data_IF_107090462413
#
_entry.id   IF_107090462413
#
_cell.length_a   1.000
_cell.length_b   1.000
_cell.length_c   1.000
_cell.angle_alpha   90.00
_cell.angle_beta   90.00
_cell.angle_gamma   90.00
#
_symmetry.space_group_name_H-M   'P 1'
#
loop_
_entity.id
_entity.type
_entity.pdbx_description
1 polymer ?
#
# COMPACT_ATOMS: atom_id res chain seq x y z
N UNK A 1 2.16 39.92 3.78
CA UNK A 1 1.61 39.19 2.57
C UNK A 1 0.64 38.26 2.91
N UNK A 2 -0.57 37.82 2.51
CA UNK A 2 -1.47 37.40 2.73
C UNK A 2 -0.59 35.45 2.70
N UNK A 3 -0.77 34.60 3.53
CA UNK A 3 -0.15 33.26 3.21
C UNK A 3 -1.10 32.45 1.64
N UNK A 4 0.01 32.33 0.90
CA UNK A 4 -0.68 31.78 -0.37
C UNK A 4 -1.21 30.45 0.05
N UNK A 5 -2.38 30.17 -0.27
CA UNK A 5 -3.65 29.10 -0.28
C UNK A 5 -2.38 27.68 -0.40
N UNK A 6 -2.27 26.94 -0.25
CA UNK A 6 -1.33 25.51 -0.56
C UNK A 6 -2.51 24.70 -1.62
N UNK A 7 -3.94 25.11 -1.49
CA UNK A 7 -4.97 24.66 -2.73
C UNK A 7 -4.79 25.55 -3.60
N UNK A 8 -4.54 26.86 -4.10
CA UNK A 8 -4.02 27.77 -5.21
C UNK A 8 -2.61 27.11 -5.81
N UNK A 9 -1.56 26.80 -4.49
CA UNK A 9 -0.51 26.21 -5.51
C UNK A 9 -0.63 24.67 -5.88
N UNK A 10 -1.35 24.24 -4.94
CA UNK A 10 -1.57 22.78 -5.59
C UNK A 10 -2.13 22.94 -7.16
N UNK A 11 -3.21 24.16 -7.33
CA UNK A 11 -3.90 23.98 -9.07
C UNK A 11 -2.70 24.19 -9.45
N UNK A 12 -2.04 25.34 -9.57
CA UNK A 12 -0.77 25.58 -10.04
C UNK A 12 -0.23 24.64 -10.98
N UNK A 13 0.31 23.88 -10.11
CA UNK A 13 0.93 22.28 -10.05
C UNK A 13 0.66 21.51 -11.02
N UNK A 14 -0.67 21.37 -11.03
CA UNK A 14 -1.93 20.40 -11.03
C UNK A 14 -1.95 20.85 -13.10
N UNK A 15 -2.34 22.21 -12.95
CA UNK A 15 -2.30 22.53 -14.44
C UNK A 15 -1.15 22.82 -15.21
N UNK A 16 0.24 22.83 -14.69
CA UNK A 16 1.61 22.94 -15.14
C UNK A 16 1.76 21.32 -15.69
N UNK A 17 1.16 20.25 -14.71
CA UNK A 17 1.50 18.95 -15.32
C UNK A 17 0.63 18.15 -16.40
N UNK A 18 -0.24 18.80 -16.47
CA UNK A 18 -1.51 19.24 -17.58
C UNK A 18 -1.12 19.46 -18.88
N UNK A 19 -0.17 20.61 -18.82
CA UNK A 19 0.64 21.05 -19.82
C UNK A 19 2.18 20.73 -20.45
N UNK A 20 2.67 19.57 -19.36
CA UNK A 20 3.62 19.02 -19.56
C UNK A 20 5.18 20.83 -19.15
N UNK A 21 4.82 21.41 -18.41
CA UNK A 21 5.46 22.70 -18.10
C UNK A 21 6.68 22.16 -16.97
N UNK A 22 7.57 21.20 -17.49
CA UNK A 22 8.55 20.59 -16.68
C UNK A 22 9.37 21.56 -15.63
N UNK A 23 9.70 22.59 -16.48
CA UNK A 23 10.39 23.68 -16.09
C UNK A 23 9.84 24.58 -14.73
N UNK A 24 8.39 24.39 -14.84
CA UNK A 24 7.97 25.05 -13.41
C UNK A 24 7.68 24.06 -12.63
N UNK A 25 7.17 22.65 -12.77
CA UNK A 25 7.42 22.05 -11.86
C UNK A 25 8.67 21.41 -10.70
N UNK A 26 9.71 21.57 -11.88
CA UNK A 26 11.07 21.34 -11.32
C UNK A 26 11.84 22.39 -10.34
N UNK A 27 11.10 23.93 -10.67
CA UNK A 27 11.47 24.92 -9.57
C UNK A 27 11.09 24.98 -8.58
N UNK A 28 10.11 24.10 -8.06
CA UNK A 28 9.04 23.67 -7.03
C UNK A 28 9.33 22.93 -6.24
N UNK A 29 9.87 21.90 -6.50
CA UNK A 29 10.63 20.72 -5.75
C UNK A 29 11.12 20.72 -4.86
N UNK A 30 10.95 20.02 -3.57
CA UNK A 30 11.40 19.71 -2.63
C UNK A 30 12.51 18.99 -2.50
N UNK A 31 14.43 18.88 -2.44
CA UNK A 31 15.17 18.69 -2.22
C UNK A 31 15.17 16.64 -1.97
N UNK A 32 14.64 16.42 -0.95
CA UNK A 32 14.08 15.00 -1.25
C UNK A 32 13.20 14.36 -2.72
N UNK A 33 12.55 15.25 -2.92
CA UNK A 33 11.98 14.94 -4.69
C UNK A 33 12.90 14.56 -5.20
N UNK A 34 14.37 15.48 -5.57
CA UNK A 34 14.94 15.52 -6.59
C UNK A 34 16.10 14.62 -6.49
N UNK A 35 16.45 13.98 -5.05
CA UNK A 35 16.95 13.23 -4.53
C UNK A 35 17.09 11.59 -5.65
N UNK A 36 15.64 11.91 -5.90
CA UNK A 36 15.05 10.02 -6.06
C UNK A 36 14.49 9.57 -7.50
N UNK A 37 16.09 10.48 -8.13
CA UNK A 37 16.10 10.68 -9.80
C UNK A 37 14.78 10.62 -10.54
N UNK A 38 13.82 11.73 -10.01
CA UNK A 38 12.22 12.04 -10.40
C UNK A 38 12.35 12.26 -11.16
N UNK A 39 12.25 11.70 -12.82
CA UNK A 39 11.94 12.41 -13.97
C UNK A 39 10.38 12.36 -14.23
N UNK A 40 10.60 14.03 -14.71
CA UNK A 40 8.80 13.97 -14.47
C UNK A 40 8.15 14.03 -15.56
N UNK A 41 8.82 14.17 -17.18
CA UNK A 41 8.35 13.78 -18.22
C UNK A 41 7.52 12.51 -18.29
N UNK A 42 8.63 11.19 -17.81
CA UNK A 42 8.32 9.60 -17.87
C UNK A 42 6.91 9.56 -16.78
N UNK A 43 7.23 10.36 -15.56
CA UNK A 43 5.66 9.79 -14.60
C UNK A 43 4.80 10.72 -14.95
N UNK A 44 4.95 11.53 -15.69
CA UNK A 44 3.56 12.45 -16.65
C UNK A 44 3.13 11.40 -16.96
N UNK A 45 3.71 10.72 -18.10
CA UNK A 45 3.14 9.54 -19.27
C UNK A 45 2.70 8.49 -18.85
N UNK A 46 3.84 7.69 -17.85
CA UNK A 46 3.75 6.48 -16.89
C UNK A 46 2.08 6.22 -15.76
N UNK A 47 2.30 7.86 -14.83
CA UNK A 47 1.28 7.62 -13.90
C UNK A 47 0.39 8.94 -13.97
N UNK A 48 0.66 10.03 -14.42
CA UNK A 48 -0.49 10.99 -14.53
C UNK A 48 -1.46 11.30 -15.26
N UNK A 49 -1.31 10.90 -16.75
CA UNK A 49 -1.79 10.81 -17.52
C UNK A 49 -2.81 9.64 -17.67
N UNK A 50 -2.11 8.59 -17.55
CA UNK A 50 -3.46 7.28 -17.04
C UNK A 50 -3.84 7.00 -16.49
N UNK A 51 -3.85 7.45 -14.82
CA UNK A 51 -4.25 7.31 -14.01
C UNK A 51 -5.66 8.33 -13.93
N UNK A 52 -5.45 9.80 -14.71
CA UNK A 52 -6.34 10.78 -14.56
C UNK A 52 -7.26 10.12 -15.95
N UNK A 53 -6.89 9.61 -16.91
CA UNK A 53 -7.68 9.14 -17.82
C UNK A 53 -8.61 7.96 -17.83
N UNK A 54 -7.93 7.29 -16.51
CA UNK A 54 -8.86 5.94 -15.78
C UNK A 54 -9.76 6.69 -15.13
N UNK A 55 -9.50 7.21 -13.86
CA UNK A 55 -10.41 7.89 -13.46
C UNK A 55 -11.36 9.15 -13.58
N UNK A 56 -10.93 9.93 -14.39
CA UNK A 56 -12.03 11.44 -14.69
C UNK A 56 -12.13 11.31 -16.12
N UNK A 57 -11.35 10.75 -16.96
CA UNK A 57 -11.69 10.79 -18.58
C UNK A 57 -10.43 11.89 -19.08
N UNK A 58 -10.17 11.70 -20.54
CA UNK A 58 -9.60 12.36 -21.08
C UNK A 58 -10.01 13.79 -21.55
N UNK A 59 -11.21 13.85 -21.04
CA UNK A 59 -12.08 15.16 -21.08
C UNK A 59 -11.92 15.92 -19.69
N UNK A 60 -11.35 15.32 -19.21
CA UNK A 60 -10.94 16.09 -17.96
C UNK A 60 -10.73 17.85 -17.74
N UNK A 61 -11.39 18.23 -16.90
CA UNK A 61 -11.24 19.32 -16.57
C UNK A 61 -10.93 19.76 -14.76
N UNK A 62 -10.61 20.61 -14.62
CA UNK A 62 -9.91 21.20 -12.92
C UNK A 62 -11.21 21.87 -12.39
N UNK A 63 -11.88 21.25 -11.88
CA UNK A 63 -13.00 22.23 -11.40
C UNK A 63 -13.43 22.67 -10.07
N UNK A 64 -12.33 22.22 -8.98
CA UNK A 64 -11.56 22.46 -7.50
C UNK A 64 -10.57 22.27 -6.95
N UNK A 65 -10.04 23.23 -6.03
CA UNK A 65 -9.16 23.49 -4.80
C UNK A 65 -9.37 23.49 -3.83
N UNK A 66 -9.06 22.92 -2.95
CA UNK A 66 -8.65 23.54 -1.37
C UNK A 66 -7.48 23.09 -0.84
N UNK A 67 -7.53 24.06 0.33
CA UNK A 67 -6.59 23.93 1.26
C UNK A 67 -6.39 22.85 2.18
N UNK A 68 -6.04 21.79 2.69
CA UNK A 68 -6.37 20.38 3.53
C UNK A 68 -5.96 20.62 4.69
N UNK A 69 -4.78 21.09 4.82
CA UNK A 69 -3.40 21.26 5.88
C UNK A 69 -2.77 22.18 5.57
N UNK A 70 -1.84 22.24 6.96
CA UNK A 70 -0.48 23.37 6.16
C UNK A 70 0.44 22.18 6.02
N UNK A 71 0.32 20.74 4.95
CA UNK A 71 1.12 20.47 4.18
C UNK A 71 0.41 19.67 3.21
N UNK A 72 -0.47 19.85 2.91
CA UNK A 72 -1.60 18.93 1.82
C UNK A 72 -2.69 20.07 1.18
N UNK A 73 -2.38 20.28 0.25
CA UNK A 73 -3.39 21.16 -0.85
C UNK A 73 -4.02 19.80 -1.96
N UNK A 74 -5.01 20.08 -2.57
CA UNK A 74 -6.15 19.14 -3.22
C UNK A 74 -6.54 19.75 -4.25
N UNK A 75 -6.71 19.36 -5.50
CA UNK A 75 -7.26 19.63 -6.70
C UNK A 75 -8.67 18.18 -7.07
N UNK A 76 -8.88 18.80 -7.53
CA UNK A 76 -10.51 18.21 -8.18
C UNK A 76 -10.70 18.14 -10.08
N UNK A 77 -10.40 17.11 -10.24
CA UNK A 77 -10.17 17.05 -12.05
C UNK A 77 -11.57 16.08 -11.88
N UNK A 78 -12.36 16.90 -12.65
CA UNK A 78 -13.64 16.18 -13.38
C UNK A 78 -13.63 15.63 -14.75
N UNK A 79 -14.69 14.76 -15.35
CA UNK A 79 -14.54 14.33 -16.54
C UNK A 79 -15.70 13.21 -17.03
N UNK A 80 -15.84 12.68 -17.91
CA UNK A 80 -16.49 11.57 -18.69
C UNK A 80 -16.78 10.53 -17.79
N UNK A 81 -15.28 9.97 -17.15
CA UNK A 81 -15.65 9.11 -16.23
C UNK A 81 -16.13 9.26 -14.92
N UNK A 82 -15.68 10.62 -14.42
CA UNK A 82 -16.22 10.73 -13.08
C UNK A 82 -14.94 11.64 -12.49
N UNK A 83 -14.64 11.62 -11.06
CA UNK A 83 -13.92 12.58 -10.62
C UNK A 83 -12.23 12.01 -10.61
N UNK A 84 -11.47 12.62 -10.24
CA UNK A 84 -9.93 12.61 -9.82
C UNK A 84 -9.77 13.43 -8.95
N UNK A 85 -9.06 12.77 -7.59
CA UNK A 85 -8.80 13.65 -6.06
C UNK A 85 -7.40 13.68 -6.50
N UNK A 86 -6.55 14.99 -6.70
CA UNK A 86 -4.95 14.93 -6.70
C UNK A 86 -4.57 15.53 -5.60
N UNK A 87 -3.60 15.10 -4.49
CA UNK A 87 -3.15 15.70 -3.50
C UNK A 87 -1.89 15.93 -3.89
N UNK A 88 -1.47 17.29 -3.66
CA UNK A 88 0.17 17.44 -3.21
C UNK A 88 0.27 18.26 -2.12
N UNK A 89 1.39 17.07 -1.69
CA UNK A 89 2.25 17.08 -0.55
C UNK A 89 3.43 18.48 -0.76
N UNK A 90 3.30 19.22 0.86
CA UNK A 90 4.00 20.34 0.46
C UNK A 90 5.23 20.18 1.86
N UNK A 91 6.76 20.36 1.54
CA UNK A 91 7.75 20.43 2.80
C UNK A 91 7.43 21.68 3.68
N UNK A 92 8.05 22.10 4.63
CA UNK A 92 7.94 23.23 5.19
C UNK A 92 8.73 24.92 4.77
N UNK A 93 9.31 24.60 3.59
CA UNK A 93 9.60 25.54 2.97
C UNK A 93 8.19 25.80 1.28
N UNK A 94 7.47 24.95 1.68
CA UNK A 94 6.22 24.94 0.61
C UNK A 94 6.85 24.39 -0.92
N UNK A 95 8.17 23.39 -1.11
CA UNK A 95 8.45 22.90 -1.98
C UNK A 95 7.71 21.34 -1.92
N UNK A 96 6.95 20.97 -3.13
CA UNK A 96 6.87 19.87 -3.59
C UNK A 96 7.48 18.30 -3.14
N UNK A 97 7.08 17.99 -2.19
CA UNK A 97 7.42 16.71 -1.47
C UNK A 97 7.23 15.27 -1.97
N UNK A 98 5.69 15.32 -2.43
CA UNK A 98 4.58 14.56 -3.92
C UNK A 98 3.43 14.53 -3.77
N UNK A 99 3.02 13.14 -4.31
CA UNK A 99 1.93 13.66 -4.97
C UNK A 99 0.75 12.65 -4.61
N UNK A 100 -0.41 12.48 -4.46
CA UNK A 100 -1.52 11.09 -4.52
C UNK A 100 -2.69 11.19 -5.39
N UNK A 101 -3.11 10.30 -6.44
CA UNK A 101 -4.33 10.08 -7.12
C UNK A 101 -4.98 9.43 -7.05
N UNK A 102 -6.38 10.09 -6.78
CA UNK A 102 -7.03 8.82 -5.69
C UNK A 102 -8.95 9.06 -6.66
N UNK A 103 -9.43 7.92 -7.01
CA UNK A 103 -10.56 8.50 -7.28
C UNK A 103 -11.88 8.41 -6.10
N UNK A 104 -11.52 8.86 -5.03
CA UNK A 104 -12.40 9.47 -3.60
C UNK A 104 -11.35 10.04 -2.83
N UNK A 105 -12.01 10.97 -1.82
CA UNK A 105 -11.21 11.31 -0.80
C UNK A 105 -10.59 10.81 0.50
N UNK A 106 -10.98 8.97 0.47
CA UNK A 106 -10.52 7.96 1.35
C UNK A 106 -9.27 8.40 2.47
N UNK A 107 -9.39 8.62 3.52
CA UNK A 107 -8.17 8.46 4.23
C UNK A 107 -7.59 7.07 4.78
N UNK A 108 -6.65 6.44 4.86
CA UNK A 108 -6.07 5.37 4.90
C UNK A 108 -6.06 4.59 4.30
N UNK A 109 -5.61 4.97 2.65
CA UNK A 109 -5.39 4.14 1.50
C UNK A 109 -3.63 3.16 2.11
N UNK A 110 -3.57 2.19 1.88
CA UNK A 110 -2.10 1.77 1.82
C UNK A 110 -1.66 1.19 0.84
N UNK A 111 -0.32 1.43 1.08
CA UNK A 111 0.61 0.34 0.48
C UNK A 111 1.31 -1.15 0.87
N UNK A 112 1.64 -1.53 0.30
CA UNK A 112 2.62 -2.93 1.18
C UNK A 112 3.32 -2.91 0.62
N UNK A 113 4.52 -2.73 1.09
CA UNK A 113 5.96 -2.93 0.92
C UNK A 113 6.52 -4.60 1.48
N UNK A 114 6.81 -5.13 0.27
CA UNK A 114 7.84 -6.34 0.24
C UNK A 114 8.88 -6.02 0.44
N UNK A 115 8.97 -7.11 1.49
CA UNK A 115 11.07 -6.86 1.57
C UNK A 115 11.78 -7.69 0.77
N UNK A 116 12.97 -6.83 0.00
CA UNK A 116 13.64 -7.66 -0.78
C UNK A 116 15.12 -7.16 -1.05
N UNK A 117 16.13 -7.65 -1.66
CA UNK A 117 17.35 -6.83 -2.11
C UNK A 117 16.81 -6.42 -3.43
N UNK A 118 17.58 -5.04 -3.71
CA UNK A 118 17.68 -4.21 -4.82
C UNK A 118 17.60 -5.28 -5.89
N UNK A 119 18.33 -6.63 -6.15
CA UNK A 119 18.38 -7.08 -7.53
C UNK A 119 16.94 -8.17 -7.34
N UNK A 120 16.54 -8.30 -6.69
CA UNK A 120 15.23 -8.99 -6.83
C UNK A 120 13.76 -7.94 -6.77
N UNK A 121 13.81 -6.79 -6.75
CA UNK A 121 12.74 -6.13 -6.80
C UNK A 121 11.89 -5.96 -7.99
N UNK A 122 12.83 -5.74 -9.33
CA UNK A 122 11.95 -6.23 -10.50
C UNK A 122 11.60 -7.44 -10.97
N UNK A 123 12.18 -8.65 -10.13
CA UNK A 123 11.80 -9.55 -10.94
C UNK A 123 10.26 -10.15 -9.86
N UNK A 124 10.11 -9.29 -8.33
CA UNK A 124 8.89 -9.50 -7.71
C UNK A 124 8.13 -8.61 -8.20
N UNK A 125 8.52 -7.44 -8.55
CA UNK A 125 7.25 -6.68 -9.64
C UNK A 125 6.86 -7.45 -10.94
N UNK A 126 7.26 -7.36 -11.43
CA UNK A 126 6.71 -8.35 -12.67
C UNK A 126 6.21 -10.00 -12.22
N UNK A 127 6.18 -10.64 -10.86
CA UNK A 127 5.93 -11.56 -10.57
C UNK A 127 4.47 -11.11 -10.40
N UNK A 128 4.44 -10.44 -9.14
CA UNK A 128 2.75 -9.99 -8.81
C UNK A 128 1.77 -9.53 -9.85
N UNK A 129 2.47 -8.33 -10.97
CA UNK A 129 2.18 -7.99 -11.59
C UNK A 129 1.70 -8.85 -12.62
N UNK A 130 1.70 -10.77 -12.90
CA UNK A 130 0.98 -11.52 -13.48
C UNK A 130 -0.30 -11.72 -12.86
N UNK A 131 -0.36 -11.65 -11.08
CA UNK A 131 -1.53 -12.18 -10.45
C UNK A 131 -2.52 -11.28 -10.27
N UNK A 132 -2.19 -9.58 -9.65
CA UNK A 132 -2.79 -8.40 -9.39
C UNK A 132 -2.59 -7.50 -9.71
N UNK A 133 -3.54 -6.50 -10.04
CA UNK A 133 -2.97 -4.94 -9.98
C UNK A 133 -3.28 -4.82 -7.99
N UNK A 134 -2.25 -4.48 -7.47
CA UNK A 134 -1.94 -4.14 -6.14
C UNK A 134 -0.84 -3.23 -5.82
N UNK A 135 -1.05 -2.70 -4.69
CA UNK A 135 -0.12 -1.54 -4.06
C UNK A 135 0.65 -2.31 -3.42
N UNK A 136 1.75 -2.82 -4.16
CA UNK A 136 3.01 -3.61 -3.90
C UNK A 136 4.50 -2.71 -4.46
N UNK A 137 4.98 -2.06 -3.21
CA UNK A 137 6.57 -1.52 -3.10
C UNK A 137 7.19 -2.88 -3.18
N UNK A 138 8.08 -2.77 -3.61
CA UNK A 138 9.30 -4.28 -3.34
C UNK A 138 10.46 -3.16 -2.88
N UNK A 139 11.70 -4.06 -1.96
CA UNK A 139 12.75 -2.82 -1.54
C UNK A 139 12.98 -3.29 -0.16
N UNK A 140 13.58 -2.06 0.78
CA UNK A 140 13.89 -2.42 2.00
C UNK A 140 14.96 -3.09 2.77
N UNK A 141 15.59 -4.29 1.85
CA UNK A 141 16.65 -5.37 2.25
C UNK A 141 15.60 -6.45 3.23
N UNK A 142 15.94 -8.00 2.74
CA UNK A 142 15.64 -8.80 3.38
C UNK A 142 16.93 -9.35 4.57
N UNK A 143 17.86 -9.41 4.40
CA UNK A 143 18.84 -9.91 4.71
C UNK A 143 19.30 -11.44 5.02
N UNK A 144 17.99 -11.80 5.21
CA UNK A 144 17.90 -13.70 5.23
C UNK A 144 16.26 -13.85 4.50
N UNK A 145 16.20 -14.61 3.59
CA UNK A 145 14.93 -14.89 2.33
C UNK A 145 14.10 -15.59 3.45
N UNK A 146 12.72 -15.53 3.77
CA UNK A 146 12.24 -15.83 4.48
C UNK A 146 11.70 -17.67 4.12
N UNK A 147 11.43 -18.28 5.59
CA UNK A 147 11.51 -19.85 5.11
C UNK A 147 10.09 -20.13 5.29
N UNK A 148 9.32 -20.86 4.88
CA UNK A 148 8.01 -20.87 5.78
C UNK A 148 8.46 -22.07 6.30
N UNK A 149 7.42 -21.85 7.68
CA UNK A 149 7.68 -22.35 8.77
C UNK A 149 9.05 -22.59 9.33
N UNK A 150 9.91 -21.88 9.85
CA UNK A 150 10.68 -21.74 10.26
C UNK A 150 10.43 -20.71 11.74
N UNK A 151 10.98 -21.44 12.75
CA UNK A 151 10.88 -20.96 13.71
C UNK A 151 11.34 -19.93 14.06
N UNK A 152 12.66 -19.94 13.71
CA UNK A 152 13.55 -18.51 14.08
C UNK A 152 13.39 -17.14 13.05
N UNK A 153 12.73 -17.54 11.84
CA UNK A 153 12.37 -16.63 11.04
C UNK A 153 10.66 -16.63 10.30
N UNK A 154 9.62 -16.59 11.76
CA UNK A 154 8.82 -17.25 11.31
C UNK A 154 7.78 -16.08 10.17
N UNK A 155 6.98 -16.34 9.01
CA UNK A 155 5.69 -15.77 8.79
C UNK A 155 5.67 -14.49 9.34
N UNK A 156 5.20 -13.75 9.52
CA UNK A 156 4.17 -12.18 9.92
C UNK A 156 3.39 -11.81 8.88
N UNK A 157 3.59 -11.75 7.83
CA UNK A 157 2.24 -11.69 6.70
C UNK A 157 2.61 -12.15 5.53
N UNK A 158 0.98 -12.69 5.00
CA UNK A 158 1.09 -13.35 3.74
C UNK A 158 -0.11 -12.82 2.86
N UNK A 159 -0.16 -12.87 1.74
CA UNK A 159 -0.52 -12.51 0.87
C UNK A 159 -1.67 -13.86 0.27
N UNK A 160 -3.10 -12.77 0.15
CA UNK A 160 -4.29 -14.34 -1.00
C UNK A 160 -4.72 -13.55 -1.98
N UNK A 161 -4.66 -14.00 -2.98
CA UNK A 161 -5.23 -13.71 -3.79
C UNK A 161 -6.30 -14.60 -4.50
N UNK A 162 -7.63 -13.98 -5.05
CA UNK A 162 -8.52 -14.82 -5.53
C UNK A 162 -8.50 -14.73 -7.28
N UNK A 163 -8.21 -16.05 -7.78
CA UNK A 163 -7.75 -15.98 -8.72
C UNK A 163 -9.45 -16.62 -9.84
N UNK A 164 -9.15 -16.67 -11.20
CA UNK A 164 -10.26 -17.34 -12.11
C UNK A 164 -10.23 -18.78 -12.13
N UNK A 165 -9.01 -19.12 -12.49
CA UNK A 165 -8.64 -20.62 -12.74
C UNK A 165 -7.25 -20.98 -12.17
N UNK A 166 -7.39 -21.87 -10.85
CA UNK A 166 -6.50 -22.10 -9.75
C UNK A 166 -5.82 -22.58 -10.55
N UNK A 167 -6.15 -23.81 -11.67
CA UNK A 167 -4.90 -24.93 -11.98
C UNK A 167 -4.22 -23.77 -13.32
N UNK A 168 -4.51 -23.61 -13.80
CA UNK A 168 -3.88 -22.16 -14.75
C UNK A 168 -2.99 -21.28 -14.15
N UNK A 169 -3.11 -20.77 -12.76
CA UNK A 169 -2.45 -19.89 -12.03
C UNK A 169 -1.41 -20.60 -11.35
N UNK A 170 -1.25 -21.56 -11.06
CA UNK A 170 -0.77 -22.27 -10.42
C UNK A 170 0.37 -22.60 -11.58
N UNK A 171 -0.31 -23.53 -12.36
CA UNK A 171 0.96 -23.79 -14.01
C UNK A 171 1.79 -22.38 -13.84
N UNK A 172 1.19 -20.96 -13.67
CA UNK A 172 1.95 -19.68 -14.04
C UNK A 172 2.82 -19.68 -13.38
N UNK A 173 2.36 -19.44 -11.79
CA UNK A 173 2.90 -18.70 -10.96
C UNK A 173 4.18 -19.71 -11.07
N UNK A 174 4.53 -21.27 -10.59
CA UNK A 174 5.49 -22.16 -10.91
C UNK A 174 6.47 -21.65 -11.99
N UNK A 175 6.03 -21.30 -13.62
CA UNK A 175 6.54 -21.18 -14.57
C UNK A 175 7.22 -19.54 -14.07
N UNK A 176 7.18 -19.24 -13.67
CA UNK A 176 7.82 -17.77 -12.76
C UNK A 176 8.78 -17.88 -11.91
N UNK A 177 8.36 -19.02 -11.06
CA UNK A 177 9.88 -19.05 -9.80
C UNK A 177 8.90 -19.39 -7.99
N UNK A 178 7.82 -19.64 -8.38
CA UNK A 178 7.23 -19.92 -7.14
C UNK A 178 7.32 -21.09 -7.09
N UNK A 179 7.13 -21.25 -5.38
CA UNK A 179 7.65 -22.98 -4.66
C UNK A 179 6.51 -23.52 -4.29
N UNK A 180 5.91 -24.13 -4.80
CA UNK A 180 4.74 -25.18 -4.24
C UNK A 180 5.36 -25.51 -2.77
N UNK A 181 4.22 -25.11 -1.47
CA UNK A 181 4.29 -25.88 -0.15
C UNK A 181 3.03 -26.49 0.44
N UNK A 182 1.99 -26.12 -0.22
CA UNK A 182 0.63 -26.54 0.68
C UNK A 182 -0.11 -26.60 0.21
N UNK A 183 -1.29 -28.02 -0.07
CA UNK A 183 -2.04 -27.83 -0.71
C UNK A 183 -3.53 -28.48 0.45
N UNK A 184 -4.69 -27.19 0.31
CA UNK A 184 -6.10 -27.41 0.90
C UNK A 184 -7.19 -27.71 0.19
N UNK A 185 -8.54 -28.12 0.51
CA UNK A 185 -9.06 -28.16 0.27
C UNK A 185 -10.24 -26.96 -0.33
N UNK A 186 -9.61 -25.62 -0.21
CA UNK A 186 -9.67 -24.56 -0.32
C UNK A 186 -9.11 -23.50 -0.69
N UNK A 187 -7.81 -23.69 -0.73
CA UNK A 187 -7.03 -22.77 -1.09
C UNK A 187 -5.37 -23.59 -1.26
N UNK A 188 -4.28 -22.88 -2.37
CA UNK A 188 -3.19 -23.43 -2.02
C UNK A 188 -1.94 -22.31 -2.33
N UNK A 189 -1.13 -22.81 -1.24
CA UNK A 189 0.38 -22.25 -0.35
C UNK A 189 1.90 -22.40 -0.80
N UNK A 190 2.42 -21.17 -1.94
CA UNK A 190 3.01 -20.83 -1.90
C UNK A 190 4.23 -19.80 -1.54
N UNK A 191 5.52 -19.94 -1.88
CA UNK A 191 5.90 -18.88 -1.62
C UNK A 191 6.59 -18.58 -3.25
N UNK A 192 6.70 -17.15 -2.98
CA UNK A 192 7.26 -16.15 -4.19
C UNK A 192 8.88 -16.36 -4.86
N UNK A 193 9.20 -15.78 -5.53
CA UNK A 193 10.70 -16.20 -6.15
C UNK A 193 11.46 -15.86 -4.85
N UNK A 194 11.55 -15.52 -4.19
CA UNK A 194 12.26 -14.61 -3.00
C UNK A 194 11.81 -15.68 -1.67
N UNK A 195 10.85 -15.68 -1.46
CA UNK A 195 10.94 -16.99 -0.33
C UNK A 195 9.43 -16.13 0.67
N UNK A 196 8.37 -15.68 -0.01
CA UNK A 196 7.37 -14.49 0.31
C UNK A 196 6.49 -15.49 0.75
N UNK A 197 5.52 -15.84 1.48
CA UNK A 197 4.46 -17.34 1.54
C UNK A 197 2.91 -15.95 0.69
N UNK A 198 2.15 -16.90 -0.39
CA UNK A 198 0.88 -16.42 -0.58
C UNK A 198 0.23 -17.68 -1.00
N UNK A 199 -0.96 -17.37 -0.95
CA UNK A 199 -2.10 -18.19 -1.00
C UNK A 199 -2.89 -17.73 -2.51
N UNK A 200 -3.03 -18.92 -3.23
CA UNK A 200 -4.21 -18.88 -4.28
C UNK A 200 -5.32 -19.59 -3.74
N UNK A 201 -6.51 -18.81 -3.83
CA UNK A 201 -7.75 -18.96 -3.71
C UNK A 201 -8.54 -19.41 -5.04
N UNK A 202 -9.79 -19.83 -5.66
CA UNK A 202 -10.64 -19.97 -6.49
C UNK A 202 -11.71 -19.09 -5.81
N UNK A 203 -12.11 -18.59 -7.24
CA UNK A 203 -13.43 -17.64 -7.16
C UNK A 203 -14.39 -17.51 -7.16
N UNK A 204 -15.30 -18.44 -5.92
CA UNK A 204 -16.15 -18.70 -6.05
C UNK A 204 -17.57 -17.54 -5.76
N UNK A 205 -17.12 -16.30 -5.39
CA UNK A 205 -17.65 -15.13 -5.52
C UNK A 205 -17.81 -14.37 -6.71
N UNK A 206 -17.20 -14.73 -7.48
CA UNK A 206 -16.89 -13.75 -8.47
C UNK A 206 -16.38 -12.16 -8.71
N UNK A 207 -15.55 -12.61 -7.11
CA UNK A 207 -14.57 -11.01 -7.23
C UNK A 207 -13.39 -10.98 -8.01
N UNK A 208 -12.78 -11.90 -8.74
CA UNK A 208 -11.63 -11.91 -9.66
C UNK A 208 -12.59 -11.28 -11.01
N UNK A 209 -11.14 -10.08 -11.56
CA UNK A 209 -11.60 -9.56 -12.66
C UNK A 209 -11.12 -9.60 -14.15
N UNK A 210 -11.29 -9.80 -15.13
CA UNK A 210 -11.04 -9.32 -16.27
C UNK A 210 -9.77 -10.68 -17.09
N UNK A 211 -9.83 -10.46 -18.26
CA UNK A 211 -9.36 -11.50 -19.29
C UNK A 211 -7.71 -11.08 -18.89
N UNK A 212 -7.05 -9.64 -18.22
CA UNK A 212 -5.50 -9.27 -18.64
C UNK A 212 -5.34 -9.31 -16.96
N UNK A 213 -5.25 -10.22 -16.36
CA UNK A 213 -5.24 -10.90 -15.13
C UNK A 213 -5.61 -11.91 -14.25
N UNK A 214 -4.67 -12.83 -13.71
CA UNK A 214 -5.08 -13.93 -12.91
C UNK A 214 -6.09 -14.14 -11.88
N UNK A 215 -6.22 -12.77 -11.18
CA UNK A 215 -6.83 -12.47 -10.05
C UNK A 215 -6.69 -11.66 -9.08
N UNK A 216 -6.75 -11.32 -8.45
CA UNK A 216 -7.12 -10.09 -7.48
C UNK A 216 -6.20 -10.22 -5.58
N UNK A 217 -5.57 -9.01 -5.48
CA UNK A 217 -4.86 -9.36 -4.18
C UNK A 217 -6.73 -9.36 -3.40
N UNK A 218 -6.81 -10.21 -2.56
CA UNK A 218 -8.15 -10.63 -1.56
C UNK A 218 -7.82 -9.94 -0.21
N UNK A 219 -6.96 -10.56 0.45
CA UNK A 219 -6.71 -10.39 1.88
C UNK A 219 -4.66 -10.38 2.31
N UNK A 220 -4.52 -8.94 3.09
CA UNK A 220 -3.42 -9.38 3.78
C UNK A 220 -3.84 -9.53 4.86
N UNK A 221 -2.86 -11.00 5.11
CA UNK A 221 -3.11 -11.90 6.66
C UNK A 221 -1.59 -11.58 7.36
N UNK A 222 -2.19 -11.27 8.64
CA UNK A 222 -1.26 -10.86 9.97
C UNK A 222 -1.26 -12.18 10.22
N UNK A 223 -0.61 -12.47 11.69
CA UNK A 223 -0.40 -13.42 12.25
C UNK A 223 0.09 -12.57 13.36
N UNK A 224 -0.64 -13.54 14.72
CA UNK A 224 -1.20 -13.03 15.67
C UNK A 224 -1.03 -13.90 17.03
N UNK A 225 -1.16 -13.43 18.14
CA UNK A 225 -1.05 -14.18 19.14
C UNK A 225 -2.95 -14.23 19.56
N UNK A 226 -3.29 -12.81 19.52
CA UNK A 226 -4.71 -12.48 19.69
C UNK A 226 -5.35 -11.73 18.57
N UNK A 227 -5.86 -12.38 17.81
CA UNK A 227 -6.72 -11.64 16.13
C UNK A 227 -7.42 -10.85 16.44
N UNK A 228 -8.56 -11.01 17.65
CA UNK A 228 -9.34 -9.78 18.06
C UNK A 228 -8.90 -8.47 18.84
N UNK A 229 -7.63 -8.85 19.18
CA UNK A 229 -7.06 -7.32 19.45
C UNK A 229 -6.07 -6.60 18.66
N UNK A 230 -5.88 -7.15 17.81
CA UNK A 230 -4.99 -7.22 16.63
C UNK A 230 -6.10 -6.32 15.49
N UNK A 231 -7.73 -7.57 15.21
CA UNK A 231 -8.64 -7.19 14.47
C UNK A 231 -9.15 -5.49 14.71
N UNK A 232 -9.35 -5.53 16.50
CA UNK A 232 -9.76 -3.89 17.08
C UNK A 232 -8.78 -2.64 16.37
N UNK A 233 -7.55 -3.01 16.60
CA UNK A 233 -6.95 -2.02 15.84
C UNK A 233 -6.64 -1.74 15.17
N UNK A 234 -6.42 -2.63 14.00
CA UNK A 234 -6.60 -2.18 12.41
C UNK A 234 -8.03 -1.79 11.80
N UNK A 235 -8.87 -2.57 12.47
CA UNK A 235 -10.14 -1.64 12.27
C UNK A 235 -10.11 -0.06 12.83
N UNK A 236 -9.26 0.34 13.74
CA UNK A 236 -9.84 1.51 14.05
C UNK A 236 -8.54 2.60 13.54
N UNK A 237 -7.52 2.04 12.56
CA UNK A 237 -6.63 2.61 12.61
C UNK A 237 -6.87 2.88 10.64
N UNK A 238 -7.31 2.25 10.35
CA UNK A 238 -7.97 2.33 8.73
C UNK A 238 -9.40 3.04 8.62
N UNK A 239 -10.23 3.21 9.80
CA UNK A 239 -11.91 3.74 9.85
C UNK A 239 -12.56 2.39 8.90
N UNK A 240 -11.87 0.72 9.12
CA UNK A 240 -12.71 -0.14 8.53
C UNK A 240 -13.00 -0.83 9.14
N UNK A 241 -14.77 -0.74 9.68
CA UNK A 241 -15.73 -0.55 11.00
C UNK A 241 -15.85 -2.08 10.81
N UNK A 242 -16.45 -3.00 10.07
CA UNK A 242 -16.48 -4.52 9.96
C UNK A 242 -15.30 -4.99 9.93
N UNK A 243 -15.63 -6.20 10.99
CA UNK A 243 -15.12 -7.60 11.48
C UNK A 243 -15.72 -8.45 11.61
N UNK A 244 -15.39 -9.83 10.79
CA UNK A 244 -16.05 -10.88 11.40
C UNK A 244 -15.33 -12.26 11.23
N UNK A 245 -15.62 -12.86 11.94
CA UNK A 245 -15.21 -14.29 12.16
C UNK A 245 -14.94 -15.01 10.94
N UNK A 246 -13.99 -15.67 10.28
CA UNK A 246 -14.04 -16.21 9.07
C UNK A 246 -13.52 -17.73 9.53
N UNK A 247 -12.60 -17.68 10.33
CA UNK A 247 -12.21 -19.39 11.02
C UNK A 247 -11.97 -19.13 12.63
N UNK A 248 -11.97 -19.92 13.28
CA UNK A 248 -11.92 -20.01 14.77
C UNK A 248 -10.47 -19.09 15.00
N UNK A 249 -9.81 -19.32 14.10
CA UNK A 249 -8.57 -18.72 14.17
C UNK A 249 -8.31 -17.23 13.72
N UNK A 250 -9.42 -16.66 12.47
CA UNK A 250 -9.24 -15.76 11.57
C UNK A 250 -9.84 -14.69 11.40
N UNK A 251 -10.02 -13.00 12.23
CA UNK A 251 -10.61 -12.10 11.89
C UNK A 251 -10.37 -11.26 10.25
N UNK A 252 -11.60 -11.33 9.60
CA UNK A 252 -11.30 -10.50 8.56
C UNK A 252 -12.11 -8.77 8.92
N UNK A 253 -10.95 -8.06 8.51
CA UNK A 253 -11.91 -6.19 8.59
C UNK A 253 -11.68 -6.12 7.44
N UNK A 254 -13.03 -4.84 7.21
CA UNK A 254 -13.62 -4.82 5.87
C UNK A 254 -13.99 -3.15 6.05
N UNK A 255 -13.48 -2.45 4.79
CA UNK A 255 -14.27 -0.73 4.44
C UNK A 255 -15.69 -1.18 4.55
N UNK A 256 -16.37 -0.12 4.05
CA UNK A 256 -17.79 -0.12 3.71
C UNK A 256 -17.72 -0.93 2.13
N UNK A 257 -16.41 -0.16 1.61
CA UNK A 257 -16.44 0.04 0.40
C UNK A 257 -15.13 -1.15 0.17
N UNK A 258 -15.24 -1.61 -0.94
CA UNK A 258 -14.09 -2.85 -1.47
C UNK A 258 -13.21 -2.10 -2.38
N UNK A 259 -12.61 -1.00 -1.86
CA UNK A 259 -11.31 -0.21 -2.43
C UNK A 259 -10.43 -0.38 -2.02
N UNK A 260 -10.16 -1.24 -0.69
CA UNK A 260 -9.34 -1.50 -0.95
C UNK A 260 -9.07 -3.82 -0.43
N UNK A 261 -7.75 -4.15 -0.31
CA UNK A 261 -7.92 -5.15 -0.28
C UNK A 261 -8.25 -5.50 1.62
N UNK A 262 -8.93 -6.64 2.07
CA UNK A 262 -9.10 -7.21 3.53
C UNK A 262 -7.97 -6.97 4.10
N UNK A 263 -8.12 -6.60 5.42
CA UNK A 263 -6.92 -7.45 6.25
C UNK A 263 -7.57 -8.24 6.93
N UNK A 264 -6.94 -9.45 7.38
CA UNK A 264 -7.14 -10.37 8.18
C UNK A 264 -6.15 -10.51 9.35
N UNK A 265 -6.35 -10.80 10.74
CA UNK A 265 -5.92 -11.21 11.87
C UNK A 265 -5.62 -13.06 12.26
N UNK A 266 -4.48 -13.74 12.39
CA UNK A 266 -4.95 -14.63 12.25
C UNK A 266 -3.75 -15.70 13.32
N UNK A 267 -4.52 -16.19 14.20
CA UNK A 267 -3.59 -16.60 15.37
C UNK A 267 -2.95 -17.79 14.58
N UNK A 268 -1.90 -17.80 15.60
CA UNK A 268 -0.96 -18.94 15.09
C UNK A 268 -0.27 -19.11 16.31
N UNK A 269 -0.10 -20.67 16.26
CA UNK A 269 0.79 -21.45 17.80
C UNK A 269 1.72 -20.63 17.86
N UNK A 270 2.61 -20.75 18.54
CA UNK A 270 3.61 -20.15 19.58
C UNK A 270 4.01 -18.70 18.76
N UNK A 271 2.95 -17.97 18.28
CA UNK A 271 3.37 -16.71 17.86
C UNK A 271 4.46 -16.07 18.80
N UNK A 272 5.72 -15.80 17.84
CA UNK A 272 6.72 -14.48 17.77
C UNK A 272 6.80 -13.62 17.32
N UNK A 273 6.55 -12.62 17.89
CA UNK A 273 6.96 -10.95 17.12
C UNK A 273 8.03 -10.44 16.13
N UNK A 274 7.74 -10.02 14.96
CA UNK A 274 8.77 -9.22 14.66
C UNK A 274 9.43 -9.08 15.40
N UNK A 275 11.06 -8.97 15.18
CA UNK A 275 12.04 -8.29 15.93
C UNK A 275 12.57 -6.62 15.48
N UNK A 276 11.98 -6.20 14.29
CA UNK A 276 12.66 -5.31 13.74
C UNK A 276 12.09 -3.80 14.85
N UNK A 277 13.52 -3.17 14.32
CA UNK A 277 14.27 -2.99 13.40
C UNK A 277 15.84 -3.68 13.95
N UNK A 278 15.90 -4.98 14.43
CA UNK A 278 16.73 -5.80 14.93
C UNK A 278 17.75 -6.35 13.32
N UNK A 279 18.61 -5.67 12.64
CA UNK A 279 19.12 -5.97 11.41
C UNK A 279 19.42 -7.73 10.81
N UNK A 280 19.06 -8.60 12.12
CA UNK A 280 19.25 -10.02 11.93
C UNK A 280 18.20 -10.70 11.98
N UNK A 281 16.80 -9.55 11.72
CA UNK A 281 15.60 -9.94 11.93
C UNK A 281 14.72 -8.94 11.05
N UNK A 282 15.20 -8.23 9.57
CA UNK A 282 14.50 -7.00 9.25
C UNK A 282 12.72 -7.41 8.60
N UNK A 283 12.03 -6.33 8.31
CA UNK A 283 10.77 -6.67 8.09
C UNK A 283 10.55 -7.49 6.94
N UNK A 284 9.93 -8.70 6.82
CA UNK A 284 9.14 -9.00 5.44
C UNK A 284 8.13 -8.24 4.56
N UNK A 285 7.28 -7.46 5.30
CA UNK A 285 6.55 -7.19 4.73
C UNK A 285 6.00 -5.91 5.98
N UNK A 286 5.43 -4.56 5.16
CA UNK A 286 4.82 -3.98 6.07
C UNK A 286 3.80 -2.89 5.30
N UNK A 287 2.87 -1.84 6.06
CA UNK A 287 2.06 -1.10 5.16
C UNK A 287 2.45 -0.14 5.58
N UNK A 288 2.40 1.05 4.83
CA UNK A 288 2.62 2.42 4.13
C UNK A 288 1.23 2.90 3.77
N UNK A 289 1.11 3.54 5.03
CA UNK A 289 -0.50 4.12 5.35
C UNK A 289 -0.62 5.91 4.88
N UNK A 290 -1.06 6.38 4.11
CA UNK A 290 -1.39 7.36 3.69
C UNK A 290 -2.26 8.23 4.27
N UNK A 291 -2.76 8.94 4.96
CA UNK A 291 -3.53 10.06 5.76
C UNK A 291 -3.04 11.60 5.72
N UNK A 292 -4.63 11.74 5.62
CA UNK A 292 -4.38 13.81 5.40
C UNK A 292 -3.94 14.28 6.83
N UNK A 293 -3.97 13.64 8.22
CA UNK A 293 -3.99 13.69 9.10
C UNK A 293 -3.11 12.69 9.84
N UNK A 294 -2.02 12.55 9.79
CA UNK A 294 -0.98 11.58 10.41
C UNK A 294 -1.24 11.76 11.58
N UNK A 295 -1.13 12.99 12.37
CA UNK A 295 -1.02 13.06 13.96
C UNK A 295 -2.08 12.70 14.29
N UNK A 296 -3.35 12.41 13.76
CA UNK A 296 -4.56 12.30 14.36
C UNK A 296 -4.51 10.72 14.76
N UNK A 297 -4.35 9.87 13.02
CA UNK A 297 -3.87 8.87 13.11
C UNK A 297 -2.69 8.05 14.31
N UNK A 298 -1.70 8.77 14.37
CA UNK A 298 -0.83 8.45 15.58
C UNK A 298 -1.23 8.18 16.98
N UNK A 299 -2.43 9.24 17.57
CA UNK A 299 -2.91 9.60 18.67
C UNK A 299 -3.57 7.69 18.68
N UNK A 300 -4.62 7.31 17.26
CA UNK A 300 -5.44 6.91 17.21
C UNK A 300 -4.77 5.01 17.40
N UNK A 301 -3.49 4.97 16.61
CA UNK A 301 -2.58 3.74 17.14
C UNK A 301 -2.11 3.78 18.12
N UNK A 302 -1.72 4.46 18.97
CA UNK A 302 -1.00 4.56 20.26
C UNK A 302 -2.05 4.47 21.26
N UNK A 303 -3.11 5.10 21.38
CA UNK A 303 -4.80 4.86 21.90
C UNK A 303 -4.63 3.25 22.01
N UNK A 304 -5.05 2.77 20.85
CA UNK A 304 -5.36 1.02 20.40
C UNK A 304 -3.72 -0.22 20.79
N UNK A 305 -2.76 0.52 21.44
CA UNK A 305 -1.59 -0.09 21.71
C UNK A 305 -0.72 -0.44 21.03
N UNK A 306 -0.07 0.54 19.57
CA UNK A 306 1.10 0.41 18.97
C UNK A 306 1.48 1.15 19.64
N UNK A 307 2.82 0.77 19.08
CA UNK A 307 4.57 1.46 19.97
C UNK A 307 5.24 2.13 18.60
N UNK A 308 5.82 3.14 19.08
CA UNK A 308 6.16 3.55 18.66
C UNK A 308 7.88 3.50 18.07
N UNK A 309 8.99 2.86 17.23
CA UNK A 309 9.94 2.55 16.67
C UNK A 309 10.81 3.38 16.59
N UNK A 310 12.15 3.61 16.45
CA UNK A 310 13.08 3.84 16.40
C UNK A 310 13.24 4.28 14.84
N UNK A 311 13.90 5.22 14.49
CA UNK A 311 13.54 6.01 12.95
C UNK A 311 14.52 4.98 12.17
N UNK A 312 14.04 4.62 11.41
CA UNK A 312 15.86 3.71 10.32
C UNK A 312 16.01 4.69 9.05
N UNK A 313 15.42 5.54 8.77
CA UNK A 313 15.63 6.46 7.37
C UNK A 313 14.08 6.29 6.75
N UNK A 314 13.82 7.09 5.69
CA UNK A 314 12.71 7.00 5.51
C UNK A 314 12.16 8.87 5.64
N UNK A 315 10.76 8.93 5.45
CA UNK A 315 10.22 10.19 5.40
C UNK A 315 8.74 9.58 6.87
N UNK A 316 8.75 8.70 7.13
CA UNK A 316 6.85 8.40 7.76
C UNK A 316 7.43 7.60 8.73
N UNK A 317 7.29 7.60 10.04
CA UNK A 317 7.11 7.58 11.31
C UNK A 317 6.86 6.03 11.05
N UNK A 318 7.53 4.86 11.95
CA UNK A 318 7.45 3.97 12.26
C UNK A 318 6.69 3.54 13.08
N UNK A 319 5.95 2.44 13.23
CA UNK A 319 5.23 2.04 14.65
C UNK A 319 5.13 0.48 14.61
N UNK A 320 5.17 -0.74 15.27
CA UNK A 320 4.59 -1.78 15.99
C UNK A 320 3.20 -1.33 15.97
N UNK A 321 2.33 -2.46 15.31
CA UNK A 321 0.69 -2.88 16.00
C UNK A 321 1.17 -3.58 17.28
N UNK A 322 -0.11 -3.76 18.02
CA UNK A 322 0.28 -5.18 19.09
C UNK A 322 0.48 -6.37 19.06
N UNK A 323 0.70 -6.70 17.61
CA UNK A 323 1.20 -8.32 17.57
C UNK A 323 2.69 -8.09 16.78
N UNK A 324 3.30 -7.00 16.91
CA UNK A 324 4.46 -6.37 16.86
C UNK A 324 4.78 -5.96 15.09
N UNK A 325 3.93 -6.10 14.62
CA UNK A 325 4.08 -6.11 12.85
C UNK A 325 4.59 -4.18 12.43
N UNK A 326 6.04 -4.30 12.05
CA UNK A 326 6.03 -2.85 11.61
C UNK A 326 4.80 -2.19 10.57
N UNK A 327 4.85 -1.20 10.84
CA UNK A 327 3.56 0.03 9.88
C UNK A 327 4.34 1.42 9.73
N UNK A 328 4.25 1.96 9.10
CA UNK A 328 4.33 3.31 8.47
C UNK A 328 3.24 4.02 8.91
N UNK A 329 3.41 5.20 9.71
CA UNK A 329 1.97 6.49 9.05
C UNK A 329 2.17 7.50 7.78
N UNK A 330 2.26 7.65 6.79
CA UNK A 330 2.60 8.62 6.66
C UNK A 330 1.51 9.40 5.61
N UNK A 331 2.02 10.87 5.35
CA UNK A 331 0.87 12.32 5.07
C UNK A 331 0.37 11.50 3.22
N UNK A 332 -0.93 11.96 3.16
CA UNK A 332 -1.36 11.68 1.56
C UNK A 332 -0.23 12.17 0.38
N UNK A 333 0.26 11.00 -0.25
CA UNK A 333 1.05 11.26 -1.19
C UNK A 333 2.71 11.78 -0.69
N UNK A 334 2.98 10.92 0.21
CA UNK A 334 4.43 10.97 0.56
C UNK A 334 5.08 9.93 0.34
#
# INVERSE_FOLDING_TARGET
>A
MAAVSLGAVAREIAEALERSDISMVQSVLSVRARDWDWVPEEWIADVWRPRLDDLAGADRTLVGQRHVNNVLGRVVFEGSRGQAFVTVLFDEAGKIDGFAIKPDELDGTFGIVVGCDDEDAERLRAFYDLLARAPLGFGEGLGRRPSWQDPEAPQQIHLDFVVTDLEDTEAVVLGHGAVALEDFDDHRVFTDPVGHPFCLYPDTDGRAVGPDRLGVLARVVMDCDDPELLARFWSAVLDMPNRAEDTAHRIVITGETPSLPMLAAQSVEDYRPPQWPDPLHPAQMHLDIGFDDRTMKERVALSHGASRLPAQGGSCPVYADPAGHPFCLCYTGE
#
